data_IF_665313064053
#
_entry.id   IF_665313064053
#
_cell.length_a   1.000
_cell.length_b   1.000
_cell.length_c   1.000
_cell.angle_alpha   90.00
_cell.angle_beta   90.00
_cell.angle_gamma   90.00
#
_symmetry.space_group_name_H-M   'P 1'
#
loop_
_entity.id
_entity.type
_entity.pdbx_description
1 polymer ?
#
# COMPACT_ATOMS: atom_id res chain seq x y z
N UNK A 1 4.37 -13.82 17.36
CA UNK A 1 4.79 -14.14 16.01
C UNK A 1 5.17 -12.99 15.34
N UNK A 2 6.10 -13.56 15.00
CA UNK A 2 7.10 -12.25 14.15
C UNK A 2 6.58 -11.57 12.46
N UNK A 3 6.71 -10.99 12.01
CA UNK A 3 6.65 -10.49 10.72
C UNK A 3 6.53 -11.47 9.68
N UNK A 4 7.46 -11.89 9.25
CA UNK A 4 8.25 -12.67 8.34
C UNK A 4 7.12 -14.49 8.43
N UNK A 5 6.88 -14.04 9.70
CA UNK A 5 5.86 -15.67 10.00
C UNK A 5 4.71 -15.21 9.47
N UNK A 6 3.95 -13.94 9.37
CA UNK A 6 2.78 -13.26 9.04
C UNK A 6 3.11 -13.93 7.65
N UNK A 7 3.72 -12.73 6.83
CA UNK A 7 3.98 -13.15 5.58
C UNK A 7 3.93 -13.98 4.85
N UNK A 8 4.74 -15.58 5.25
CA UNK A 8 4.61 -16.83 4.65
C UNK A 8 3.23 -17.68 5.00
N UNK A 9 2.53 -16.91 6.27
CA UNK A 9 1.19 -17.77 6.32
C UNK A 9 -0.41 -17.13 5.75
N UNK A 10 0.10 -15.93 5.56
CA UNK A 10 -0.85 -15.34 4.46
C UNK A 10 -0.18 -15.07 3.25
N UNK A 11 0.56 -15.82 2.60
CA UNK A 11 1.42 -15.62 1.52
C UNK A 11 1.60 -14.37 0.88
N UNK A 12 2.00 -13.20 1.53
CA UNK A 12 1.75 -12.05 0.93
C UNK A 12 3.46 -11.61 0.12
N UNK A 13 2.86 -10.86 -0.74
CA UNK A 13 3.82 -10.43 -1.87
C UNK A 13 5.12 -8.69 -1.67
N UNK A 14 5.78 -8.83 -1.95
CA UNK A 14 5.99 -7.03 -1.58
C UNK A 14 5.40 -6.37 -2.41
N UNK A 15 4.87 -5.01 -2.04
CA UNK A 15 4.04 -4.09 -2.20
C UNK A 15 5.15 -3.17 -3.11
N UNK A 16 4.73 -2.60 -4.22
CA UNK A 16 5.16 -1.29 -5.42
C UNK A 16 5.44 -0.16 -4.35
N UNK A 17 4.50 0.13 -3.22
CA UNK A 17 4.48 1.50 -2.73
C UNK A 17 5.58 1.08 -1.68
N UNK A 18 5.95 -0.05 -0.94
CA UNK A 18 6.09 -0.89 -0.07
C UNK A 18 5.51 -1.72 0.85
N UNK A 19 6.42 -2.78 1.85
CA UNK A 19 5.40 -3.49 2.66
C UNK A 19 5.35 -4.43 1.77
N UNK A 20 4.49 -5.26 2.43
CA UNK A 20 3.61 -6.98 1.86
C UNK A 20 2.26 -6.77 1.74
N UNK A 21 1.72 -7.12 0.81
CA UNK A 21 0.09 -7.32 0.55
C UNK A 21 0.11 -8.68 -0.16
N UNK A 22 -1.51 -8.58 0.15
CA UNK A 22 -2.58 -10.14 -0.63
C UNK A 22 -3.70 -9.37 -1.22
N UNK A 23 -3.89 -9.39 -2.06
CA UNK A 23 -5.57 -8.62 -2.95
C UNK A 23 -6.17 -10.56 -2.30
N UNK A 24 -7.62 -10.23 -1.28
CA UNK A 24 -7.81 -11.43 -1.04
C UNK A 24 -9.30 -11.76 -1.62
N UNK A 25 -9.95 -10.45 -2.07
CA UNK A 25 -11.24 -10.22 -2.69
C UNK A 25 -11.07 -9.33 -3.59
N UNK A 26 -12.19 -9.76 -4.97
CA UNK A 26 -12.34 -8.00 -5.76
C UNK A 26 -13.50 -9.04 -6.57
N UNK A 27 -14.83 -7.65 -6.60
CA UNK A 27 -15.84 -7.86 -6.56
C UNK A 27 -15.64 -8.21 -8.42
N UNK A 28 -16.65 -9.37 -8.54
CA UNK A 28 -16.54 -10.02 -9.83
C UNK A 28 -17.66 -8.88 -10.76
N UNK A 29 -17.26 -8.75 -11.70
CA UNK A 29 -18.05 -7.15 -12.65
C UNK A 29 -17.83 -7.54 -14.02
N UNK A 30 -19.13 -7.73 -15.16
CA UNK A 30 -18.33 -7.24 -16.13
C UNK A 30 -18.05 -5.76 -16.58
N UNK A 31 -18.58 -4.85 -15.78
CA UNK A 31 -18.06 -3.33 -15.88
C UNK A 31 -16.48 -2.95 -16.23
N UNK A 32 -16.07 -1.88 -16.89
CA UNK A 32 -14.76 -1.95 -16.65
C UNK A 32 -13.58 -1.94 -15.68
N UNK A 33 -14.22 -1.44 -14.19
CA UNK A 33 -13.69 -1.59 -13.00
C UNK A 33 -14.35 -2.27 -11.93
N UNK A 34 -14.17 -2.94 -11.01
CA UNK A 34 -14.56 -3.96 -9.96
C UNK A 34 -15.25 -2.52 -9.00
N UNK A 35 -16.21 -2.34 -8.31
CA UNK A 35 -16.61 -1.44 -7.69
C UNK A 35 -15.83 -2.01 -6.07
N UNK A 36 -15.00 -2.40 -5.92
CA UNK A 36 -14.23 -2.60 -4.29
C UNK A 36 -12.94 -4.10 -4.80
N UNK A 37 -12.19 -3.91 -3.72
CA UNK A 37 -11.00 -4.91 -3.26
C UNK A 37 -11.29 -4.85 -2.04
N UNK A 38 -10.63 -6.33 -1.54
CA UNK A 38 -10.14 -6.44 0.36
C UNK A 38 -8.80 -7.23 -0.33
N UNK A 39 -7.85 -6.57 0.36
CA UNK A 39 -6.30 -6.55 0.89
C UNK A 39 -5.93 -6.81 2.13
N UNK A 40 -4.97 -8.06 2.33
CA UNK A 40 -4.02 -7.99 4.01
C UNK A 40 -2.75 -7.28 3.09
N UNK A 41 -2.29 -5.72 4.02
CA UNK A 41 -1.01 -5.55 4.21
C UNK A 41 -0.50 -5.21 5.21
N UNK A 42 0.70 -5.67 5.15
CA UNK A 42 1.78 -6.28 6.19
C UNK A 42 2.78 -4.68 6.25
N UNK A 43 3.21 -4.04 7.40
CA UNK A 43 4.65 -2.98 7.39
C UNK A 43 5.27 -3.74 8.04
N UNK A 44 6.74 -4.34 8.21
CA UNK A 44 8.03 -4.11 8.97
C UNK A 44 8.54 -3.72 9.50
N UNK A 45 8.81 -2.92 10.79
CA UNK A 45 10.06 -1.82 11.12
C UNK A 45 10.76 -1.26 10.11
N UNK A 46 10.73 -0.43 9.66
CA UNK A 46 11.65 0.17 8.72
C UNK A 46 11.10 0.71 7.62
N UNK A 47 10.02 -0.46 7.18
CA UNK A 47 9.30 -0.61 6.21
C UNK A 47 8.15 0.80 5.97
N UNK A 48 8.06 1.48 5.24
CA UNK A 48 6.89 2.68 4.99
C UNK A 48 6.33 2.11 3.33
N UNK A 49 4.58 2.94 3.57
CA UNK A 49 4.21 2.91 2.48
C UNK A 49 4.02 4.39 1.72
N UNK A 50 5.05 4.48 0.71
CA UNK A 50 5.07 5.53 0.26
C UNK A 50 4.21 6.51 -0.26
N UNK A 51 4.05 7.75 -0.10
CA UNK A 51 3.18 8.86 -0.62
C UNK A 51 2.84 8.50 -2.23
N UNK A 52 1.40 7.85 -2.13
CA UNK A 52 0.63 7.52 -2.85
C UNK A 52 -1.12 7.86 -3.13
N UNK A 53 -1.83 7.92 -3.92
CA UNK A 53 -2.94 8.19 -4.53
C UNK A 53 -3.65 7.55 -5.02
N UNK A 54 -4.96 6.98 -4.83
CA UNK A 54 -6.00 6.01 -5.57
C UNK A 54 -7.56 7.25 -5.58
N UNK A 55 -7.93 6.66 -6.93
CA UNK A 55 -9.04 6.89 -7.20
C UNK A 55 -10.26 6.40 -6.90
N UNK A 56 -10.56 6.24 -5.44
CA UNK A 56 -11.14 5.49 -4.81
C UNK A 56 -11.06 5.80 -3.49
N UNK A 57 -12.22 5.81 -2.39
CA UNK A 57 -11.96 5.87 -1.15
C UNK A 57 -11.23 4.68 -0.58
N UNK A 58 -10.45 4.80 0.49
CA UNK A 58 -9.49 3.56 0.55
C UNK A 58 -10.14 3.37 2.64
N UNK A 59 -10.36 2.11 2.67
CA UNK A 59 -10.99 2.50 4.53
C UNK A 59 -9.46 1.06 5.10
N UNK A 60 -8.32 1.81 6.11
CA UNK A 60 -8.01 1.19 6.59
C UNK A 60 -8.11 0.70 7.87
N UNK A 61 -8.17 -0.51 8.30
CA UNK A 61 -8.12 -1.46 8.87
C UNK A 61 -7.04 -2.00 9.62
N UNK A 62 -6.55 -1.79 11.35
CA UNK A 62 -5.67 -2.17 12.09
C UNK A 62 -6.36 -3.76 12.30
N UNK A 63 -5.68 -4.75 12.02
CA UNK A 63 -5.88 -6.25 12.61
C UNK A 63 -5.08 -6.76 13.79
N UNK A 64 -3.64 -6.21 13.80
CA UNK A 64 -2.73 -6.72 14.97
C UNK A 64 -1.47 -6.03 14.81
N UNK A 65 -0.66 -6.13 15.67
CA UNK A 65 0.93 -5.61 16.04
C UNK A 65 0.65 -4.42 16.27
N UNK A 66 1.79 -3.54 16.14
CA UNK A 66 1.96 -2.44 16.43
C UNK A 66 1.41 -1.47 16.11
N UNK A 67 0.92 -0.33 16.49
CA UNK A 67 -0.42 0.80 15.86
C UNK A 67 0.38 1.59 14.37
N UNK A 68 -0.25 1.96 13.68
CA UNK A 68 -0.25 2.30 12.49
C UNK A 68 -0.32 3.80 12.29
N UNK A 69 0.76 4.46 12.14
CA UNK A 69 0.04 5.88 11.54
C UNK A 69 0.15 6.13 10.20
N UNK A 70 -1.31 6.26 9.91
CA UNK A 70 -1.90 6.85 8.46
C UNK A 70 -2.07 8.31 8.44
N UNK A 71 -0.78 8.69 7.25
CA UNK A 71 -0.35 9.90 6.95
C UNK A 71 -1.59 10.21 5.87
N UNK A 72 -2.53 11.51 5.82
CA UNK A 72 -3.49 11.75 4.63
C UNK A 72 -3.31 13.56 4.18
N UNK A 73 -3.18 13.65 2.93
CA UNK A 73 -3.16 15.00 2.82
C UNK A 73 -3.77 15.30 1.45
N UNK A 74 -4.92 16.61 1.31
CA UNK A 74 -5.61 16.70 0.22
C UNK A 74 -4.80 17.26 -1.11
N UNK A 75 -3.64 17.70 -0.88
CA UNK A 75 -2.66 18.21 -1.81
C UNK A 75 -1.56 17.57 -1.28
N UNK A 76 -0.68 17.65 -2.50
CA UNK A 76 0.99 17.49 -2.29
C UNK A 76 1.57 18.77 -1.71
N UNK A 77 0.85 20.18 -1.34
CA UNK A 77 1.35 21.00 -0.43
C UNK A 77 0.90 20.61 0.68
N UNK A 78 0.12 20.11 1.10
CA UNK A 78 -0.85 19.79 2.21
C UNK A 78 -1.37 21.10 2.73
N UNK A 79 -1.62 21.04 4.40
CA UNK A 79 -1.51 20.20 5.41
C UNK A 79 -1.63 18.34 5.21
N UNK A 80 -0.49 17.89 5.74
CA UNK A 80 -0.76 16.46 6.23
C UNK A 80 -1.41 16.53 7.95
N UNK A 81 -2.22 15.14 7.72
CA UNK A 81 -3.32 15.03 8.55
C UNK A 81 -2.88 13.70 9.26
N UNK A 82 -2.06 13.42 10.79
CA UNK A 82 -2.12 11.74 10.98
C UNK A 82 -3.51 10.95 11.77
N UNK A 83 -3.29 10.26 11.76
CA UNK A 83 -4.20 9.40 11.96
C UNK A 83 -3.38 7.89 12.82
N UNK A 84 -3.66 7.62 14.11
CA UNK A 84 -3.12 6.59 14.65
C UNK A 84 -4.11 5.34 14.87
N UNK A 85 -3.83 4.29 14.09
CA UNK A 85 -4.51 3.39 14.07
C UNK A 85 -4.24 2.17 14.64
N UNK A 86 -4.98 1.59 15.55
CA UNK A 86 -5.00 0.37 16.49
C UNK A 86 -5.94 0.27 17.31
N UNK A 87 -5.90 -0.54 18.64
CA UNK A 87 -6.60 -1.10 19.55
C UNK A 87 -7.20 0.12 20.72
N UNK A 88 -6.06 1.05 21.31
CA UNK A 88 -6.17 1.92 22.22
C UNK A 88 -6.96 3.11 22.21
N UNK A 89 -8.42 2.77 22.28
CA UNK A 89 -9.22 3.80 22.10
C UNK A 89 -8.86 4.84 22.94
N UNK A 90 -8.39 4.50 24.12
CA UNK A 90 -8.02 5.33 25.58
C UNK A 90 -6.99 6.32 25.42
N UNK A 91 -5.80 6.18 24.41
CA UNK A 91 -4.92 6.36 24.15
C UNK A 91 -5.34 7.36 22.65
N UNK A 92 -6.34 7.10 22.40
CA UNK A 92 -6.91 8.16 21.12
C UNK A 92 -6.55 7.52 19.75
N UNK A 93 -6.25 5.74 20.01
CA UNK A 93 -6.05 5.25 18.56
C UNK A 93 -7.90 4.77 17.84
N UNK A 94 -8.06 4.43 16.87
CA UNK A 94 -9.03 4.03 15.75
C UNK A 94 -8.63 3.17 15.15
N UNK A 95 -9.48 1.52 15.22
CA UNK A 95 -9.33 0.29 14.37
C UNK A 95 -9.17 0.87 13.07
N UNK A 96 -9.80 1.87 12.37
CA UNK A 96 -10.25 1.81 11.50
C UNK A 96 -10.07 3.68 11.22
N UNK A 97 -9.38 3.71 9.59
CA UNK A 97 -9.43 5.12 9.46
C UNK A 97 -9.80 5.10 7.31
N UNK A 98 -10.08 6.53 6.96
CA UNK A 98 -10.28 6.41 6.43
C UNK A 98 -10.23 7.48 5.07
N UNK A 99 -9.35 6.97 3.72
CA UNK A 99 -8.64 8.07 3.25
C UNK A 99 -9.46 8.24 2.33
N UNK A 100 -9.98 9.68 2.04
CA UNK A 100 -11.22 10.08 1.18
C UNK A 100 -9.95 9.69 -0.14
N UNK A 101 -11.55 9.49 -1.40
CA UNK A 101 -11.01 9.65 -2.94
C UNK A 101 -9.96 10.98 -3.20
N UNK A 102 -9.10 10.50 -4.05
CA UNK A 102 -7.81 11.65 -4.49
C UNK A 102 -7.12 12.08 -3.21
N UNK A 103 -7.30 11.81 -2.42
CA UNK A 103 -5.81 12.30 -1.06
C UNK A 103 -4.79 11.60 -1.14
N UNK A 104 -4.11 12.15 -0.96
CA UNK A 104 -2.04 11.66 -0.50
C UNK A 104 -2.35 10.81 0.90
N UNK A 105 -1.55 9.19 0.77
CA UNK A 105 -1.41 8.99 1.94
C UNK A 105 -0.65 8.10 1.63
N UNK A 106 0.21 8.01 2.96
CA UNK A 106 1.46 7.12 3.21
C UNK A 106 1.18 6.67 4.44
N UNK A 107 2.28 5.70 5.37
CA UNK A 107 1.94 4.63 5.97
C UNK A 107 3.65 4.00 6.39
N UNK A 108 3.29 4.44 8.30
CA UNK A 108 4.50 3.78 9.10
C UNK A 108 3.76 3.01 10.25
N UNK A 109 4.71 1.98 9.70
CA UNK A 109 4.86 1.05 11.51
C UNK A 109 4.88 1.84 12.57
N UNK A 110 5.07 1.74 14.35
CA UNK A 110 5.34 2.14 15.22
C UNK A 110 6.18 1.28 15.72
N UNK A 111 6.31 0.41 15.50
CA UNK A 111 6.92 -0.70 15.86
C UNK A 111 7.25 -2.25 15.19
N UNK A 112 7.25 -3.31 15.71
CA UNK A 112 7.89 -4.09 14.86
C UNK A 112 7.15 -5.09 13.69
N UNK A 113 6.31 -4.72 13.63
CA UNK A 113 5.38 -4.47 12.19
C UNK A 113 3.52 -4.16 13.26
N UNK A 114 2.75 -3.74 11.56
CA UNK A 114 1.58 -3.69 11.83
C UNK A 114 1.09 -4.06 10.20
N UNK A 115 -0.13 -4.95 11.31
CA UNK A 115 -1.15 -5.87 10.03
C UNK A 115 -2.79 -5.18 9.73
N UNK A 116 -2.70 -4.75 8.37
CA UNK A 116 -4.06 -4.12 8.08
C UNK A 116 -4.36 -4.50 7.07
N UNK A 117 -5.64 -4.32 7.10
CA UNK A 117 -6.54 -4.48 6.00
C UNK A 117 -6.97 -3.13 5.21
N UNK A 118 -7.05 -3.30 3.73
CA UNK A 118 -7.11 -2.08 3.32
C UNK A 118 -7.90 -2.40 2.28
N UNK A 119 -9.50 -2.60 2.35
CA UNK A 119 -10.30 -2.63 1.52
C UNK A 119 -10.82 -1.32 0.31
N UNK A 120 -10.18 -1.05 -0.68
CA UNK A 120 -10.67 0.01 -1.81
C UNK A 120 -12.20 0.12 -2.47
N UNK A 121 -13.05 1.17 -1.70
CA UNK A 121 -14.54 1.08 -2.45
C UNK A 121 -14.16 2.19 -3.79
N UNK A 122 -14.96 1.72 -4.79
CA UNK A 122 -15.32 2.83 -5.56
C UNK A 122 -16.95 3.36 -5.30
N UNK A 123 -16.88 4.88 -5.04
CA UNK A 123 -18.00 5.35 -4.40
C UNK A 123 -18.18 5.81 -5.92
N UNK A 124 -19.13 5.61 -6.65
CA UNK A 124 -19.98 6.35 -7.79
C UNK A 124 -20.98 7.30 -7.79
N UNK A 125 -20.86 8.57 -7.09
CA UNK A 125 -21.76 9.74 -7.06
C UNK A 125 -22.16 10.24 -5.85
N UNK A 126 -21.36 10.06 -5.22
CA UNK A 126 -21.27 10.87 -3.86
C UNK A 126 -20.28 12.14 -3.45
N UNK A 127 -20.65 13.44 -3.48
CA UNK A 127 -20.02 14.47 -2.98
C UNK A 127 -19.55 13.83 -1.59
N UNK A 128 -17.88 14.07 -1.33
CA UNK A 128 -17.64 13.17 0.15
C UNK A 128 -18.75 13.68 1.52
N UNK A 129 -19.19 13.20 2.24
CA UNK A 129 -19.87 13.61 3.20
C UNK A 129 -18.51 13.34 4.17
N UNK A 130 -17.92 14.96 4.49
CA UNK A 130 -17.25 15.49 5.41
C UNK A 130 -18.07 15.36 6.78
N UNK A 131 -17.20 14.45 7.08
CA UNK A 131 -17.38 14.34 8.75
C UNK A 131 -16.00 13.96 9.41
N UNK A 132 -15.28 15.09 10.04
CA UNK A 132 -14.70 15.39 10.71
C UNK A 132 -14.35 14.19 11.69
N UNK A 133 -13.26 13.54 11.86
CA UNK A 133 -13.11 12.67 12.94
C UNK A 133 -13.22 13.36 14.24
N UNK A 134 -14.21 13.15 15.46
CA UNK A 134 -14.34 13.22 16.44
C UNK A 134 -13.16 13.74 17.47
N UNK A 135 -12.49 14.85 17.76
CA UNK A 135 -11.82 14.53 18.39
C UNK A 135 -9.99 15.83 17.98
N UNK A 136 -10.24 16.22 16.35
CA UNK A 136 -9.42 17.05 15.87
C UNK A 136 -9.78 18.62 16.61
N UNK A 137 -8.76 19.20 17.64
CA UNK A 137 -8.39 19.66 18.24
C UNK A 137 -7.89 20.60 17.09
N UNK A 138 -8.64 21.95 16.06
CA UNK A 138 -8.21 22.98 15.53
C UNK A 138 -7.13 23.92 16.27
N UNK A 139 -5.75 23.47 16.85
CA UNK A 139 -4.98 24.35 17.20
C UNK A 139 -3.36 23.85 17.15
N UNK A 140 -2.79 23.65 15.71
CA UNK A 140 -1.23 23.82 15.32
C UNK A 140 -1.25 24.82 14.64
N UNK A 141 -0.75 26.42 14.72
CA UNK A 141 -0.43 27.39 13.62
C UNK A 141 1.25 26.32 13.95
N UNK A 142 1.80 25.99 12.47
CA UNK A 142 3.13 25.89 12.35
C UNK A 142 3.90 26.70 10.94
N UNK A 143 4.53 27.54 11.51
CA UNK A 143 5.00 28.60 10.36
C UNK A 143 5.70 27.12 9.49
N UNK A 144 5.82 27.75 8.11
CA UNK A 144 6.43 26.99 7.31
C UNK A 144 8.34 27.32 7.19
N UNK A 145 8.78 26.33 7.29
CA UNK A 145 10.40 26.43 7.15
C UNK A 145 10.86 24.98 8.04
N UNK A 146 10.84 23.85 6.91
CA UNK A 146 12.20 23.09 6.65
C UNK A 146 11.65 22.68 5.50
N UNK A 147 11.98 22.95 4.38
CA UNK A 147 12.34 22.47 2.92
C UNK A 147 14.04 22.47 3.17
N UNK A 148 14.91 22.10 3.94
CA UNK A 148 15.78 21.62 3.46
C UNK A 148 16.13 20.57 2.51
N UNK A 149 16.52 20.70 1.37
CA UNK A 149 17.26 20.28 -0.38
C UNK A 149 18.56 19.48 0.36
N UNK A 150 18.19 18.46 -0.14
CA UNK A 150 19.83 17.22 -0.79
C UNK A 150 19.77 17.45 -2.34
N UNK A 151 20.95 17.88 -2.92
CA UNK A 151 21.19 17.36 -3.73
C UNK A 151 21.82 18.54 -4.56
N UNK A 152 23.26 19.02 -4.16
CA UNK A 152 24.21 20.20 -5.09
C UNK A 152 24.80 19.16 -6.17
N UNK A 153 24.93 18.92 -7.26
CA UNK A 153 26.06 19.05 -8.09
C UNK A 153 26.46 20.41 -8.83
N UNK A 154 27.97 20.35 -8.63
CA UNK A 154 28.96 21.50 -8.72
C UNK A 154 30.10 21.08 -8.80
N UNK A 155 30.76 20.70 -10.26
CA UNK A 155 31.95 20.06 -10.12
C UNK A 155 32.07 19.41 -11.68
N UNK A 156 32.64 20.84 -12.51
CA UNK A 156 32.77 20.41 -14.44
C UNK A 156 34.71 19.34 -13.58
N UNK A 157 35.19 19.00 -14.50
CA UNK A 157 36.21 18.25 -15.48
C UNK A 157 36.58 19.10 -16.66
N UNK A 158 37.80 18.49 -16.95
CA UNK A 158 37.81 19.69 -18.99
C UNK A 158 37.58 18.47 -19.43
N UNK A 159 37.65 18.82 -20.58
CA UNK A 159 37.45 18.10 -22.20
C UNK A 159 38.82 18.00 -22.75
N UNK A 160 39.17 16.17 -23.06
CA UNK A 160 39.94 15.85 -23.84
C UNK A 160 39.47 14.25 -24.02
N UNK A 161 39.05 13.76 -25.18
CA UNK A 161 39.41 13.91 -26.74
C UNK A 161 40.16 11.99 -26.52
N UNK A 162 39.95 11.47 -27.59
CA UNK A 162 40.37 10.37 -28.53
C UNK A 162 39.74 9.13 -28.20
N UNK A 163 38.86 8.80 -29.10
CA UNK A 163 38.49 7.67 -30.25
C UNK A 163 38.70 6.43 -29.55
N UNK A 164 37.45 5.59 -30.47
CA UNK A 164 37.67 4.43 -31.21
C UNK A 164 37.18 2.78 -30.43
N UNK A 165 36.29 1.84 -30.85
CA UNK A 165 35.02 1.18 -30.30
C UNK A 165 35.25 -0.32 -30.45
N UNK A 166 34.98 -1.17 -29.24
CA UNK A 166 34.81 -2.30 -29.31
C UNK A 166 33.12 -3.18 -28.72
N UNK A 167 32.96 -4.00 -28.85
CA UNK A 167 32.36 -4.12 -29.94
C UNK A 167 30.98 -5.41 -29.06
N UNK A 168 29.85 -5.35 -30.38
CA UNK A 168 28.51 -5.82 -29.98
C UNK A 168 28.83 -7.29 -29.78
N UNK A 169 28.11 -8.09 -28.56
CA UNK A 169 27.85 -9.78 -28.49
C UNK A 169 26.53 -9.74 -29.00
N UNK A 170 26.16 -11.05 -29.58
CA UNK A 170 25.04 -11.31 -29.93
C UNK A 170 23.80 -11.71 -29.24
N UNK A 171 22.08 -11.27 -29.50
CA UNK A 171 21.27 -12.15 -29.13
C UNK A 171 21.49 -13.74 -29.35
N UNK A 172 20.84 -14.31 -28.86
CA UNK A 172 20.06 -15.61 -29.85
C UNK A 172 18.66 -15.60 -29.55
N UNK A 173 18.09 -16.04 -30.40
CA UNK A 173 16.56 -15.87 -30.68
C UNK A 173 15.70 -17.53 -30.21
N UNK A 174 14.28 -16.79 -29.78
CA UNK A 174 13.29 -17.34 -30.14
C UNK A 174 13.20 -18.88 -29.10
N UNK A 175 12.07 -19.35 -28.73
CA UNK A 175 10.96 -19.54 -28.75
C UNK A 175 9.51 -19.05 -28.52
N UNK A 176 8.61 -19.18 -28.86
CA UNK A 176 7.16 -18.70 -29.26
C UNK A 176 6.36 -20.35 -28.04
N UNK A 177 5.68 -20.22 -27.71
CA UNK A 177 4.25 -20.98 -26.97
C UNK A 177 3.53 -20.49 -25.94
N UNK A 178 2.05 -20.90 -25.90
CA UNK A 178 1.57 -19.91 -24.51
C UNK A 178 0.72 -21.07 -23.78
N UNK A 179 1.06 -20.50 -22.82
CA UNK A 179 0.80 -21.31 -21.63
C UNK A 179 -0.80 -20.93 -20.95
N UNK A 180 -1.99 -21.52 -21.47
CA UNK A 180 -2.64 -21.69 -20.77
C UNK A 180 -3.04 -22.45 -19.55
N UNK A 181 -3.55 -21.86 -18.39
CA UNK A 181 -3.38 -22.87 -17.27
C UNK A 181 -4.85 -22.95 -16.77
N UNK A 182 -5.32 -24.46 -17.09
CA UNK A 182 -6.68 -24.63 -16.44
C UNK A 182 -6.24 -25.06 -14.82
N UNK A 183 -7.70 -24.86 -14.36
CA UNK A 183 -7.73 -25.10 -12.72
C UNK A 183 -7.58 -26.54 -12.77
N UNK A 184 -7.14 -27.65 -11.78
CA UNK A 184 -7.94 -29.00 -11.45
C UNK A 184 -9.10 -28.38 -10.71
N UNK A 185 -9.94 -29.17 -11.35
CA UNK A 185 -11.71 -29.66 -10.66
C UNK A 185 -11.42 -30.19 -8.97
N UNK A 186 -12.10 -30.20 -8.50
CA UNK A 186 -12.06 -30.89 -6.85
C UNK A 186 -12.78 -32.09 -7.06
N UNK A 187 -12.32 -33.27 -6.62
CA UNK A 187 -12.73 -34.75 -6.87
C UNK A 187 -13.78 -35.03 -5.69
N UNK A 188 -14.77 -35.61 -5.86
CA UNK A 188 -15.47 -35.51 -4.36
C UNK A 188 -14.99 -37.07 -3.88
N UNK A 189 -14.86 -36.99 -2.63
CA UNK A 189 -14.72 -38.77 -2.23
C UNK A 189 -15.95 -39.44 -1.58
N UNK A 190 -16.46 -40.37 -1.83
CA UNK A 190 -17.84 -41.21 -1.19
C UNK A 190 -17.55 -41.44 0.28
N UNK A 191 -18.41 -41.57 0.55
CA UNK A 191 -18.78 -41.71 2.54
C UNK A 191 -18.96 -43.51 2.59
N UNK A 192 -17.66 -43.61 3.25
CA UNK A 192 -18.15 -45.45 3.20
C UNK A 192 -18.72 -45.63 4.58
N UNK A 193 -19.43 -46.51 4.79
CA UNK A 193 -20.08 -47.12 5.62
C UNK A 193 -19.46 -48.02 6.55
N UNK A 194 -19.42 -47.85 7.92
CA UNK A 194 -18.98 -49.18 8.70
C UNK A 194 -20.20 -48.76 9.97
N UNK A 195 -21.11 -49.92 10.74
CA UNK A 195 -21.22 -51.38 10.75
C UNK A 195 -22.72 -51.31 10.02
#
# INVERSE_FOLDING_TARGET
>A
MQANEIIALLGLEPHPEGGHYRQTWVEETTQERPAGTCIYFLLKAGERSHWHRVDAVEIWHHYAGAPLLLHMAETEAGPAQTVTLGPDLAAGQRPQGIVPEDHWQAADSTGGWSLVGAPCRRVSGSKGSNWPPPGSTSRAKASARDVVKLGVPGHRPPAHGSKDPCPRRRRPRQARGPANWRVPSQARRPIGRRS
#
